data_IF_864633492923
#
_entry.id   IF_864633492923
#
_cell.length_a   1.000
_cell.length_b   1.000
_cell.length_c   1.000
_cell.angle_alpha   90.00
_cell.angle_beta   90.00
_cell.angle_gamma   90.00
#
_symmetry.space_group_name_H-M   'P 1'
#
loop_
_entity.id
_entity.type
_entity.pdbx_description
1 polymer ?
#
# COMPACT_ATOMS: atom_id res chain seq x y z
N UNK A 1 -43.04 -44.45 1.56
CA UNK A 1 -41.30 -44.59 1.74
C UNK A 1 -41.08 -42.70 1.79
N UNK A 2 -40.85 -42.43 2.54
CA UNK A 2 -40.44 -40.52 2.58
C UNK A 2 -39.01 -40.35 1.86
N UNK A 3 -38.88 -40.02 0.29
CA UNK A 3 -37.92 -39.88 -0.12
C UNK A 3 -37.14 -38.38 0.46
N UNK A 4 -36.35 -38.34 1.29
CA UNK A 4 -35.33 -37.37 1.50
C UNK A 4 -35.20 -36.80 0.53
N UNK A 5 -35.50 -35.09 1.17
CA UNK A 5 -35.25 -33.88 0.82
C UNK A 5 -33.25 -34.13 0.90
N UNK A 6 -32.72 -33.82 0.11
CA UNK A 6 -30.84 -33.71 0.08
C UNK A 6 -30.99 -32.13 0.73
N UNK A 7 -31.01 -32.54 1.67
CA UNK A 7 -30.15 -30.93 2.38
C UNK A 7 -29.00 -30.66 1.82
N UNK A 8 -28.90 -29.80 0.57
CA UNK A 8 -28.22 -29.15 -0.02
C UNK A 8 -27.62 -28.01 1.13
N UNK A 9 -26.98 -28.56 1.97
CA UNK A 9 -26.53 -27.47 3.02
C UNK A 9 -25.13 -26.73 2.32
N UNK A 10 -26.25 -25.18 1.59
CA UNK A 10 -25.72 -23.89 1.37
C UNK A 10 -24.86 -24.08 2.26
N UNK A 11 -23.72 -24.23 2.38
CA UNK A 11 -22.56 -24.05 3.60
C UNK A 11 -22.41 -22.58 3.01
N UNK A 12 -22.41 -22.04 3.83
CA UNK A 12 -22.21 -20.34 3.55
C UNK A 12 -21.08 -20.27 2.87
N UNK A 13 -20.60 -20.27 1.84
CA UNK A 13 -19.28 -18.61 1.23
C UNK A 13 -19.69 -17.86 2.10
N UNK A 14 -18.93 -17.53 3.70
CA UNK A 14 -18.94 -16.42 4.23
C UNK A 14 -17.89 -15.89 3.44
N UNK A 15 -18.92 -15.23 2.18
CA UNK A 15 -17.83 -14.15 1.38
C UNK A 15 -17.64 -13.45 2.37
N UNK A 16 -16.00 -13.18 2.37
CA UNK A 16 -15.25 -12.52 3.29
C UNK A 16 -15.49 -10.93 2.53
N UNK A 17 -16.45 -10.14 3.28
CA UNK A 17 -17.07 -9.29 3.19
C UNK A 17 -16.45 -8.50 3.94
N UNK A 18 -15.72 -7.35 3.68
CA UNK A 18 -14.84 -6.70 4.72
C UNK A 18 -15.62 -6.20 6.13
N UNK A 19 -15.60 -7.01 7.23
CA UNK A 19 -16.95 -6.38 8.03
C UNK A 19 -16.07 -5.07 8.89
N UNK A 20 -16.93 -4.20 9.04
CA UNK A 20 -16.84 -2.98 9.61
C UNK A 20 -15.36 -2.90 11.00
N UNK A 21 -15.16 -4.06 11.74
CA UNK A 21 -14.73 -4.08 12.68
C UNK A 21 -13.09 -4.45 11.43
N UNK A 22 -12.80 -5.30 10.45
CA UNK A 22 -11.98 -4.81 9.88
C UNK A 22 -10.88 -3.76 9.20
N UNK A 23 -12.37 -2.89 9.00
CA UNK A 23 -11.84 -1.56 8.31
C UNK A 23 -11.45 -0.77 9.45
N UNK A 24 -12.09 -0.69 10.30
CA UNK A 24 -11.60 0.11 11.89
C UNK A 24 -9.70 -0.22 12.21
N UNK A 25 -9.72 -1.39 12.05
CA UNK A 25 -8.58 -2.13 12.58
C UNK A 25 -7.06 -1.38 12.13
N UNK A 26 -7.83 -1.90 10.34
CA UNK A 26 -6.99 -1.26 9.25
C UNK A 26 -6.39 0.41 8.87
N UNK A 27 -7.79 0.87 9.49
CA UNK A 27 -7.46 2.29 9.79
C UNK A 27 -6.25 2.52 10.97
N UNK A 28 -6.67 2.09 11.91
CA UNK A 28 -5.51 2.18 13.02
C UNK A 28 -4.34 2.37 12.76
N UNK A 29 -3.68 1.10 12.26
CA UNK A 29 -2.62 0.28 11.86
C UNK A 29 -1.67 1.54 10.96
N UNK A 30 -2.93 1.68 9.95
CA UNK A 30 -2.44 3.22 8.83
C UNK A 30 -2.25 4.38 9.48
N UNK A 31 -3.23 4.75 10.60
CA UNK A 31 -2.47 6.08 11.81
C UNK A 31 -1.18 5.64 12.34
N UNK A 32 -1.09 4.97 13.14
CA UNK A 32 0.44 4.64 12.91
C UNK A 32 1.73 4.34 12.74
N UNK A 33 1.14 4.05 11.33
CA UNK A 33 2.34 4.01 10.65
C UNK A 33 2.79 5.38 10.13
N UNK A 34 1.53 6.41 10.14
CA UNK A 34 1.70 7.75 9.60
C UNK A 34 1.91 8.36 10.83
N UNK A 35 1.79 8.13 11.94
CA UNK A 35 2.73 8.69 13.16
C UNK A 35 4.22 8.80 13.36
N UNK A 36 4.31 7.62 13.41
CA UNK A 36 5.40 7.24 12.69
C UNK A 36 6.24 7.40 11.78
N UNK A 37 5.92 8.12 11.04
CA UNK A 37 6.58 8.76 9.53
C UNK A 37 6.65 10.17 10.10
N UNK A 38 5.42 10.94 10.77
CA UNK A 38 5.34 12.37 11.56
C UNK A 38 6.80 12.42 12.59
N UNK A 39 6.32 11.20 12.89
CA UNK A 39 7.62 11.64 14.76
C UNK A 39 9.05 11.58 13.49
N UNK A 40 9.55 10.75 12.85
CA UNK A 40 10.54 10.37 12.24
C UNK A 40 10.92 11.78 11.65
N UNK A 41 10.30 12.35 10.81
CA UNK A 41 10.39 13.60 10.35
C UNK A 41 10.49 14.63 11.23
N UNK A 42 9.48 15.02 11.92
CA UNK A 42 9.74 15.99 12.72
C UNK A 42 10.52 16.21 14.05
N UNK A 43 10.77 15.06 14.91
CA UNK A 43 11.32 14.70 15.66
C UNK A 43 12.60 14.21 15.30
N UNK A 44 13.07 12.78 14.73
CA UNK A 44 13.99 12.44 14.32
C UNK A 44 14.83 13.08 13.59
N UNK A 45 14.48 13.56 12.46
CA UNK A 45 15.78 14.57 11.90
C UNK A 45 16.11 15.21 12.20
N UNK A 46 15.37 16.65 12.35
CA UNK A 46 15.90 17.97 12.96
C UNK A 46 16.68 17.96 14.37
N UNK A 47 16.60 16.81 14.87
CA UNK A 47 17.57 16.48 16.58
C UNK A 47 18.39 15.80 16.06
N UNK A 48 19.09 15.97 14.68
CA UNK A 48 20.37 15.05 13.93
C UNK A 48 20.77 13.70 14.54
N UNK A 49 19.36 12.76 15.10
CA UNK A 49 19.84 11.17 15.45
C UNK A 49 19.92 10.99 14.79
N UNK A 50 19.26 10.82 13.57
CA UNK A 50 19.15 10.20 12.14
C UNK A 50 19.78 10.86 10.86
N UNK A 51 20.59 10.58 10.25
CA UNK A 51 20.93 11.40 8.87
C UNK A 51 20.24 11.37 7.73
N UNK A 52 19.65 12.15 7.15
CA UNK A 52 18.95 12.90 6.09
C UNK A 52 18.93 11.10 5.38
N UNK A 53 20.65 10.45 4.91
CA UNK A 53 20.86 9.57 3.88
C UNK A 53 20.08 8.29 4.79
N UNK A 54 20.01 8.22 5.91
CA UNK A 54 19.43 6.74 6.56
C UNK A 54 17.99 7.25 7.06
N UNK A 55 17.49 8.68 6.95
CA UNK A 55 15.94 8.77 7.37
C UNK A 55 15.00 8.58 5.93
N UNK A 56 15.32 9.05 4.89
CA UNK A 56 15.07 8.78 3.62
C UNK A 56 14.66 7.28 3.18
N UNK A 57 15.26 6.47 2.92
CA UNK A 57 14.94 5.47 2.73
C UNK A 57 13.86 4.64 3.44
N UNK A 58 14.45 4.57 5.20
CA UNK A 58 12.88 4.36 5.55
C UNK A 58 11.80 4.59 5.55
N UNK A 59 12.00 6.24 5.41
CA UNK A 59 10.42 7.11 5.31
C UNK A 59 9.68 6.37 3.76
N UNK A 60 10.11 5.80 2.65
CA UNK A 60 10.15 5.37 1.27
C UNK A 60 9.47 4.36 1.66
N UNK A 61 9.88 3.58 2.49
CA UNK A 61 9.51 2.29 2.73
C UNK A 61 8.19 2.18 3.47
N UNK A 62 8.05 3.17 4.73
CA UNK A 62 6.87 3.15 5.47
C UNK A 62 5.89 3.91 4.69
N UNK A 63 6.01 4.76 3.52
CA UNK A 63 5.22 5.35 2.88
C UNK A 63 4.73 4.06 1.71
N UNK A 64 5.37 3.61 0.91
CA UNK A 64 5.30 2.32 0.26
C UNK A 64 4.28 1.24 1.05
N UNK A 65 4.43 0.98 2.43
CA UNK A 65 3.67 -0.11 3.07
C UNK A 65 2.06 0.91 3.61
N UNK A 66 2.26 1.63 4.06
CA UNK A 66 1.00 2.45 3.73
C UNK A 66 0.22 2.46 2.77
N UNK A 67 0.76 2.71 1.65
CA UNK A 67 -0.15 3.11 0.16
C UNK A 67 0.04 1.58 -0.26
N UNK A 68 -0.02 0.36 -0.29
CA UNK A 68 -0.37 -1.04 -0.39
C UNK A 68 -1.91 -1.26 0.67
N UNK A 69 -1.56 -1.08 1.64
CA UNK A 69 -2.21 -1.12 2.85
C UNK A 69 -3.29 -0.59 2.66
N UNK A 70 -3.64 0.44 2.04
CA UNK A 70 -4.59 1.60 1.22
C UNK A 70 -5.50 0.82 0.16
N UNK A 71 -4.29 0.49 -0.81
CA UNK A 71 -4.84 0.03 -1.78
C UNK A 71 -5.50 -1.21 -1.60
N UNK A 72 -5.08 -2.20 -1.12
CA UNK A 72 -5.41 -3.42 -0.38
C UNK A 72 -6.44 -4.07 0.22
N UNK A 73 -6.98 -2.23 1.38
CA UNK A 73 -7.93 -2.84 2.53
C UNK A 73 -9.55 -1.67 1.78
N UNK A 74 -8.82 -0.63 1.78
CA UNK A 74 -9.40 0.95 1.46
C UNK A 74 -10.09 0.79 0.57
N UNK A 75 -9.59 0.36 -0.78
CA UNK A 75 -9.84 0.75 -2.12
C UNK A 75 -10.99 -0.68 -2.44
N UNK A 76 -10.78 -2.17 -2.17
CA UNK A 76 -11.10 -3.20 -1.74
C UNK A 76 -10.77 -3.82 -3.04
N UNK A 77 -9.50 -3.72 -3.41
CA UNK A 77 -8.97 -4.08 -4.48
C UNK A 77 -8.51 -5.70 -4.48
N UNK A 78 -8.09 -5.90 -3.32
CA UNK A 78 -8.02 -7.41 -2.97
C UNK A 78 -8.97 -8.68 -3.23
N UNK A 79 -10.44 -8.17 -3.46
CA UNK A 79 -11.76 -8.96 -3.73
C UNK A 79 -12.04 -8.43 -4.98
N UNK A 80 -11.94 -7.31 -5.55
CA UNK A 80 -12.56 -6.55 -6.91
C UNK A 80 -11.81 -7.13 -8.28
N UNK A 81 -12.10 -6.25 -9.26
CA UNK A 81 -12.06 -7.15 -10.58
C UNK A 81 -10.68 -6.93 -10.89
N UNK A 82 -9.55 -7.43 -11.62
CA UNK A 82 -8.45 -7.40 -11.76
C UNK A 82 -8.15 -6.10 -12.73
N UNK A 83 -8.65 -5.20 -13.45
CA UNK A 83 -8.94 -4.19 -14.25
C UNK A 83 -8.83 -2.87 -13.51
N UNK A 84 -9.15 -2.75 -12.19
CA UNK A 84 -9.40 -2.16 -11.01
C UNK A 84 -7.75 -2.04 -10.71
N UNK A 85 -7.21 -3.09 -10.23
CA UNK A 85 -6.12 -3.40 -9.98
C UNK A 85 -4.61 -3.24 -11.14
N UNK A 86 -5.20 -3.40 -12.23
CA UNK A 86 -4.14 -2.68 -13.52
C UNK A 86 -4.11 -1.27 -13.81
N UNK A 87 -5.24 -1.04 -13.48
CA UNK A 87 -5.48 0.91 -13.75
C UNK A 87 -4.48 1.77 -12.98
N UNK A 88 -4.30 1.13 -11.59
CA UNK A 88 -3.67 1.38 -10.08
C UNK A 88 -2.24 1.34 -10.94
N UNK A 89 -1.88 0.02 -11.07
CA UNK A 89 -0.37 -0.60 -11.33
C UNK A 89 0.28 -0.05 -12.63
N UNK A 90 -0.08 0.24 -13.73
CA UNK A 90 0.00 0.66 -14.63
C UNK A 90 0.30 1.77 -14.82
N UNK A 91 -0.11 2.51 -14.30
CA UNK A 91 0.53 4.29 -13.83
C UNK A 91 1.41 4.37 -13.01
N UNK A 92 1.31 3.33 -12.13
CA UNK A 92 2.26 3.52 -10.81
C UNK A 92 3.84 2.88 -11.28
N UNK A 93 3.84 1.80 -12.28
CA UNK A 93 4.61 1.64 -12.82
C UNK A 93 5.25 1.95 -13.92
N UNK A 94 4.47 2.92 -14.75
CA UNK A 94 5.21 4.31 -15.88
C UNK A 94 5.71 5.03 -14.91
N UNK A 95 5.22 5.81 -13.93
CA UNK A 95 5.85 6.30 -13.03
C UNK A 95 7.51 5.97 -12.71
N UNK A 96 7.69 5.06 -12.04
CA UNK A 96 8.65 4.39 -11.51
C UNK A 96 9.71 4.28 -12.96
N UNK A 97 9.36 3.81 -14.07
CA UNK A 97 9.75 4.15 -15.06
C UNK A 97 10.69 5.19 -15.70
N UNK A 98 9.65 5.91 -15.44
CA UNK A 98 9.99 7.36 -15.56
C UNK A 98 11.03 8.09 -14.82
N UNK A 99 10.87 8.40 -13.81
CA UNK A 99 12.09 8.49 -12.58
C UNK A 99 13.10 7.95 -13.39
N UNK A 100 12.96 6.58 -13.17
CA UNK A 100 14.51 5.60 -13.42
C UNK A 100 15.22 6.42 -14.84
N UNK A 101 14.39 6.44 -15.87
CA UNK A 101 14.76 7.78 -17.14
C UNK A 101 15.17 8.64 -17.34
N UNK A 102 14.31 9.49 -16.22
CA UNK A 102 14.75 10.29 -15.85
C UNK A 102 16.17 10.52 -15.59
N UNK A 103 16.23 10.38 -13.92
CA UNK A 103 17.62 10.17 -13.14
C UNK A 103 18.67 9.73 -13.93
N UNK A 104 18.49 8.75 -15.13
CA UNK A 104 19.64 8.42 -15.77
C UNK A 104 20.14 9.54 -16.58
N UNK A 105 19.47 10.07 -17.26
CA UNK A 105 19.54 11.21 -18.06
C UNK A 105 20.12 12.02 -17.58
N UNK A 106 19.72 12.54 -16.44
CA UNK A 106 20.13 13.49 -15.28
C UNK A 106 21.81 13.48 -15.03
N UNK A 107 21.98 12.49 -14.74
CA UNK A 107 23.10 12.11 -14.69
C UNK A 107 24.27 11.95 -16.04
N UNK A 108 23.34 11.71 -17.11
CA UNK A 108 24.21 11.33 -18.24
C UNK A 108 24.62 13.20 -18.47
N UNK A 109 23.75 13.91 -18.39
CA UNK A 109 23.83 15.51 -18.47
C UNK A 109 24.84 16.12 -17.75
N UNK A 110 25.14 15.75 -15.82
CA UNK A 110 26.04 16.48 -15.43
C UNK A 110 27.67 15.90 -15.57
N UNK A 111 27.59 14.34 -16.12
CA UNK A 111 28.70 13.83 -16.36
C UNK A 111 29.68 15.10 -17.02
N UNK A 112 28.58 15.02 -18.48
CA UNK A 112 29.07 16.00 -19.69
C UNK A 112 29.53 17.36 -20.15
N UNK A 113 29.46 17.73 -18.24
CA UNK A 113 29.88 19.01 -17.83
C UNK A 113 30.96 19.49 -16.94
#
# INVERSE_FOLDING_TARGET
MSSETPHIHAEGEHEDTMSKGRIGKVALILSAITCVEFFIALYLVPHQILSYHSANPIYIVLTLLKAFYIVAFFMHLKFEKKGLILAVAVPTLFIIGLILVLTNESHHWLSLR
#
